data_IF_814372727232
#
_entry.id   IF_814372727232
#
_cell.length_a   1.000
_cell.length_b   1.000
_cell.length_c   1.000
_cell.angle_alpha   90.00
_cell.angle_beta   90.00
_cell.angle_gamma   90.00
#
_symmetry.space_group_name_H-M   'P 1'
#
loop_
_entity.id
_entity.type
_entity.pdbx_description
1 polymer ?
#
# COMPACT_ATOMS: atom_id res chain seq x y z
N UNK A 1 7.79 39.99 -10.84
CA UNK A 1 8.99 39.84 -11.35
C UNK A 1 9.80 39.65 -9.99
N UNK A 2 10.01 38.15 -10.08
CA UNK A 2 11.47 37.55 -9.89
C UNK A 2 11.18 36.25 -10.19
N UNK A 3 12.25 35.76 -11.21
CA UNK A 3 12.80 34.60 -11.99
C UNK A 3 13.80 34.29 -10.60
N UNK A 4 14.05 32.79 -10.32
CA UNK A 4 14.92 32.14 -9.92
C UNK A 4 15.01 31.63 -10.50
N UNK A 5 16.50 31.69 -11.32
CA UNK A 5 17.78 31.20 -12.19
C UNK A 5 19.04 30.19 -11.32
N UNK A 6 18.81 28.87 -11.75
CA UNK A 6 20.78 28.88 -11.29
C UNK A 6 20.70 28.49 -9.91
N UNK A 7 20.58 26.80 -9.31
CA UNK A 7 22.24 26.38 -9.56
C UNK A 7 21.93 24.82 -9.62
N UNK A 8 22.68 24.13 -11.04
CA UNK A 8 22.83 22.50 -10.74
C UNK A 8 24.24 22.31 -9.94
N UNK A 9 24.04 21.06 -9.50
CA UNK A 9 25.16 20.13 -9.01
C UNK A 9 25.13 19.04 -10.32
N UNK A 10 26.24 19.17 -11.22
CA UNK A 10 27.04 17.59 -11.86
C UNK A 10 27.20 16.85 -11.11
N UNK A 11 26.81 15.93 -10.83
CA UNK A 11 26.58 14.82 -9.96
C UNK A 11 26.97 13.22 -10.85
N UNK A 12 28.88 13.74 -11.41
CA UNK A 12 29.68 13.15 -12.20
C UNK A 12 29.41 11.40 -12.24
N UNK A 13 29.60 11.12 -13.48
CA UNK A 13 29.72 9.75 -13.75
C UNK A 13 31.19 9.31 -12.92
N UNK A 14 31.02 7.94 -11.96
CA UNK A 14 32.18 7.36 -11.94
C UNK A 14 32.43 6.25 -13.10
N UNK A 15 33.35 6.65 -13.72
CA UNK A 15 33.55 5.02 -14.52
C UNK A 15 34.60 4.40 -13.61
N UNK A 16 34.19 3.10 -13.22
CA UNK A 16 35.05 2.30 -12.68
C UNK A 16 35.93 1.44 -13.70
N UNK A 17 37.27 1.97 -14.17
CA UNK A 17 38.05 0.92 -14.64
C UNK A 17 39.13 -0.16 -14.13
N UNK A 18 38.91 -1.11 -14.15
CA UNK A 18 39.86 -1.98 -13.53
C UNK A 18 40.08 -2.54 -12.64
N UNK A 19 40.73 -3.79 -12.67
CA UNK A 19 40.91 -4.77 -13.32
C UNK A 19 41.70 -6.04 -12.37
N UNK A 20 41.03 -7.06 -11.99
CA UNK A 20 41.91 -8.69 -12.17
C UNK A 20 40.85 -9.60 -12.80
N UNK A 21 41.39 -10.45 -13.27
CA UNK A 21 41.22 -11.37 -14.33
C UNK A 21 40.01 -12.34 -13.27
N UNK A 22 38.86 -12.64 -14.26
CA UNK A 22 38.64 -14.04 -14.39
C UNK A 22 37.92 -13.90 -15.99
N UNK A 23 38.26 -14.92 -16.71
CA UNK A 23 37.62 -15.53 -17.96
C UNK A 23 36.51 -16.12 -17.71
N UNK A 24 34.90 -16.12 -17.78
CA UNK A 24 33.96 -17.15 -18.35
C UNK A 24 33.30 -16.03 -19.54
N UNK A 25 32.87 -16.77 -20.96
CA UNK A 25 32.48 -16.01 -21.54
C UNK A 25 30.86 -16.25 -21.62
N UNK A 26 29.98 -15.19 -22.91
CA UNK A 26 28.63 -15.37 -23.18
C UNK A 26 27.76 -14.58 -22.55
N UNK A 27 27.51 -13.30 -23.46
CA UNK A 27 27.21 -13.48 -24.30
C UNK A 27 25.31 -13.31 -24.42
N UNK A 28 25.38 -11.90 -24.94
CA UNK A 28 23.75 -11.27 -25.20
C UNK A 28 22.64 -12.66 -26.08
N UNK A 29 21.33 -12.47 -25.82
CA UNK A 29 20.00 -11.85 -26.91
C UNK A 29 19.16 -11.91 -26.22
N UNK A 30 18.54 -10.68 -26.34
CA UNK A 30 16.96 -10.35 -26.46
C UNK A 30 16.43 -11.32 -26.97
N UNK A 31 14.89 -11.53 -26.28
CA UNK A 31 13.56 -11.33 -27.16
C UNK A 31 12.40 -11.79 -26.60
N UNK A 32 11.45 -10.97 -26.68
CA UNK A 32 10.00 -10.75 -26.84
C UNK A 32 9.55 -12.56 -27.14
N UNK A 33 8.15 -12.81 -26.57
CA UNK A 33 6.84 -12.79 -27.08
C UNK A 33 6.11 -13.34 -26.41
N UNK A 34 5.17 -12.98 -25.74
CA UNK A 34 3.45 -13.28 -25.83
C UNK A 34 3.21 -14.95 -25.81
N UNK A 35 2.11 -15.04 -25.03
CA UNK A 35 0.90 -16.17 -25.14
C UNK A 35 1.47 -18.12 -25.02
N UNK A 36 0.76 -18.30 -23.94
CA UNK A 36 -0.13 -19.42 -24.55
C UNK A 36 -1.08 -19.46 -22.96
N UNK A 37 -2.50 -20.04 -23.65
CA UNK A 37 -3.44 -20.39 -22.78
C UNK A 37 -3.38 -22.34 -23.03
N UNK A 38 -4.10 -22.58 -21.46
CA UNK A 38 -4.92 -23.51 -21.56
C UNK A 38 -5.21 -24.19 -20.21
N UNK A 39 -6.81 -24.16 -20.10
CA UNK A 39 -7.52 -25.07 -19.09
C UNK A 39 -6.82 -26.31 -18.20
N UNK A 40 -7.59 -26.03 -16.75
CA UNK A 40 -9.24 -26.16 -16.65
C UNK A 40 -9.80 -27.22 -15.75
N UNK A 41 -10.02 -27.12 -14.14
CA UNK A 41 -10.65 -27.96 -13.87
C UNK A 41 -11.68 -26.79 -12.59
N UNK A 42 -12.55 -26.28 -12.60
CA UNK A 42 -13.82 -27.46 -12.58
C UNK A 42 -13.99 -28.21 -11.20
N UNK A 43 -14.46 -27.07 -9.75
CA UNK A 43 -15.26 -28.00 -9.09
C UNK A 43 -15.79 -27.39 -8.55
N UNK A 44 -17.43 -27.77 -9.19
CA UNK A 44 -18.58 -27.28 -8.70
C UNK A 44 -18.97 -27.31 -7.15
N UNK A 45 -19.13 -26.69 -5.89
CA UNK A 45 -20.31 -27.13 -5.09
C UNK A 45 -20.97 -25.87 -4.73
N UNK A 46 -22.13 -25.49 -5.44
CA UNK A 46 -23.03 -25.17 -4.82
C UNK A 46 -23.61 -25.91 -3.81
N UNK A 47 -24.70 -25.29 -3.26
CA UNK A 47 -24.83 -23.51 -2.39
C UNK A 47 -25.45 -24.01 -0.95
N UNK A 48 -25.41 -22.63 -0.33
CA UNK A 48 -26.69 -22.58 -0.30
C UNK A 48 -26.77 -20.27 0.55
N UNK A 49 -27.62 -19.47 -0.24
CA UNK A 49 -27.40 -18.41 0.24
C UNK A 49 -28.15 -17.92 1.71
N UNK A 50 -27.60 -17.73 2.43
CA UNK A 50 -27.99 -17.04 4.05
C UNK A 50 -28.11 -15.24 3.61
N UNK A 51 -28.96 -14.69 4.05
CA UNK A 51 -28.83 -13.20 3.70
C UNK A 51 -28.15 -12.51 4.74
N UNK A 52 -27.54 -11.56 4.74
CA UNK A 52 -27.32 -10.01 4.82
C UNK A 52 -26.16 -9.67 3.89
N UNK A 53 -26.59 -8.92 3.15
CA UNK A 53 -25.72 -7.49 2.28
C UNK A 53 -24.65 -6.74 3.73
N UNK A 54 -23.86 -7.68 3.03
CA UNK A 54 -22.48 -6.50 3.67
C UNK A 54 -22.35 -6.69 2.21
N UNK A 55 -21.96 -5.01 1.38
CA UNK A 55 -21.46 -4.86 0.22
C UNK A 55 -20.09 -4.92 0.64
N UNK A 56 -19.65 -6.56 0.11
CA UNK A 56 -18.06 -6.43 0.36
C UNK A 56 -17.55 -5.76 -0.67
N UNK A 57 -17.17 -4.65 0.03
CA UNK A 57 -16.46 -3.47 -0.73
C UNK A 57 -15.58 -4.15 -1.19
N UNK A 58 -15.25 -4.86 -2.60
CA UNK A 58 -13.85 -5.62 -3.27
C UNK A 58 -13.16 -4.19 -3.57
N UNK A 59 -12.43 -3.88 -2.97
CA UNK A 59 -11.61 -3.09 -3.42
C UNK A 59 -10.79 -3.20 -4.19
N UNK A 60 -10.90 -2.61 -5.77
CA UNK A 60 -9.87 -2.85 -6.61
C UNK A 60 -8.25 -2.12 -6.18
N UNK A 61 -7.32 -3.10 -6.57
CA UNK A 61 -5.77 -2.44 -5.90
C UNK A 61 -5.45 -0.80 -6.92
N UNK A 62 -4.77 -0.35 -6.40
CA UNK A 62 -4.52 0.82 -6.95
C UNK A 62 -3.38 0.26 -7.74
N UNK A 63 -2.91 0.71 -8.84
CA UNK A 63 -1.67 0.78 -9.57
C UNK A 63 -0.65 1.60 -9.20
N UNK A 64 -0.12 1.74 -8.38
CA UNK A 64 1.00 2.61 -8.01
C UNK A 64 2.38 2.28 -8.07
N UNK A 65 3.06 3.26 -8.87
CA UNK A 65 5.00 2.87 -8.43
C UNK A 65 5.04 3.34 -7.43
N UNK A 66 6.51 2.75 -7.19
CA UNK A 66 7.05 2.39 -5.85
C UNK A 66 7.40 3.99 -5.54
N UNK A 67 7.54 5.38 -5.91
CA UNK A 67 7.34 6.41 -5.48
C UNK A 67 6.66 6.89 -4.98
N UNK A 68 4.84 6.60 -5.62
CA UNK A 68 3.82 6.90 -5.13
C UNK A 68 3.80 6.34 -3.95
N UNK A 69 4.15 5.18 -3.72
CA UNK A 69 3.25 4.59 -2.55
C UNK A 69 4.43 5.54 -1.34
N UNK A 70 5.89 5.26 -1.83
CA UNK A 70 6.30 6.35 -0.51
C UNK A 70 5.98 7.79 -0.23
N UNK A 71 5.31 8.38 -1.29
CA UNK A 71 4.62 9.63 -1.76
C UNK A 71 3.21 9.51 -0.36
N UNK A 72 2.66 8.48 -0.63
CA UNK A 72 1.45 7.75 -0.02
C UNK A 72 1.58 7.55 1.39
N UNK A 73 2.82 6.57 1.92
CA UNK A 73 2.98 5.96 3.20
C UNK A 73 3.22 7.62 4.05
N UNK A 74 4.74 8.51 3.35
CA UNK A 74 4.72 9.50 3.85
C UNK A 74 3.09 10.22 4.63
N UNK A 75 2.53 10.37 3.44
CA UNK A 75 1.18 11.08 4.01
C UNK A 75 0.20 10.68 4.74
N UNK A 76 -0.06 9.22 4.43
CA UNK A 76 -0.37 8.27 5.86
C UNK A 76 0.08 8.84 7.23
N UNK A 77 1.54 8.55 7.44
CA UNK A 77 2.33 9.00 9.01
C UNK A 77 1.49 10.47 8.97
N UNK A 78 1.83 11.78 8.24
CA UNK A 78 1.55 12.73 8.78
C UNK A 78 -0.20 12.78 9.34
N UNK A 79 -1.09 12.23 8.49
CA UNK A 79 -2.65 12.50 9.00
C UNK A 79 -2.61 11.63 9.96
N UNK A 80 -1.85 10.39 10.24
CA UNK A 80 -2.10 9.53 12.02
C UNK A 80 -1.38 10.46 12.43
N UNK A 81 -0.46 11.16 12.39
CA UNK A 81 0.12 12.18 13.29
C UNK A 81 -0.46 13.45 13.74
N UNK A 82 -0.99 14.24 13.15
CA UNK A 82 -2.16 14.69 12.94
C UNK A 82 -3.55 14.30 13.97
N UNK A 83 -3.75 13.76 13.88
CA UNK A 83 -5.26 13.07 14.47
C UNK A 83 -5.14 11.93 15.90
N UNK A 84 -3.56 11.88 16.52
CA UNK A 84 -3.04 12.03 17.22
C UNK A 84 -2.67 13.11 18.24
N UNK A 85 -2.84 14.00 17.82
CA UNK A 85 -2.44 15.12 18.48
C UNK A 85 -3.45 15.75 18.98
N UNK A 86 -5.08 15.00 18.90
CA UNK A 86 -6.33 14.95 19.32
C UNK A 86 -6.27 14.19 20.73
N UNK A 87 -6.22 14.73 21.85
CA UNK A 87 -6.16 13.98 23.02
C UNK A 87 -7.96 13.37 23.31
N UNK A 88 -8.68 13.53 22.54
CA UNK A 88 -10.07 12.73 22.42
C UNK A 88 -10.28 11.32 21.61
N UNK A 89 -9.28 10.99 20.75
CA UNK A 89 -8.99 10.21 19.88
C UNK A 89 -8.06 8.43 20.66
N UNK A 90 -8.46 7.46 19.57
CA UNK A 90 -7.64 6.69 20.05
C UNK A 90 -6.36 6.85 19.22
N UNK A 91 -4.82 6.45 19.49
CA UNK A 91 -4.11 6.53 19.51
C UNK A 91 -3.46 5.95 18.13
N UNK A 92 -3.23 6.37 17.14
CA UNK A 92 -3.23 5.40 15.77
C UNK A 92 -1.29 5.13 15.01
N UNK A 93 -1.24 4.25 14.70
CA UNK A 93 0.29 4.09 14.13
C UNK A 93 -0.28 3.83 12.94
N UNK A 94 0.91 3.98 11.64
CA UNK A 94 1.16 3.53 10.44
C UNK A 94 2.08 2.40 10.16
N UNK A 95 1.46 0.99 10.01
CA UNK A 95 2.86 0.12 10.09
C UNK A 95 3.85 0.67 8.93
N UNK A 96 5.28 -0.04 8.91
CA UNK A 96 6.38 0.37 7.86
C UNK A 96 5.96 -0.56 6.14
N UNK A 97 6.09 0.61 5.39
CA UNK A 97 5.91 0.46 4.02
C UNK A 97 5.85 -0.64 3.50
N UNK A 98 7.11 -1.47 4.26
CA UNK A 98 7.23 -2.95 3.63
C UNK A 98 6.11 -3.81 4.12
N UNK A 99 5.21 -3.64 5.16
CA UNK A 99 4.52 -4.44 5.44
C UNK A 99 3.20 -4.15 4.37
N UNK A 100 2.47 -2.91 4.05
CA UNK A 100 1.47 -2.70 3.11
C UNK A 100 1.45 -3.90 2.01
N UNK A 101 0.36 -4.57 1.89
CA UNK A 101 -0.43 -5.23 0.43
C UNK A 101 -0.61 -4.61 -0.29
N UNK A 102 -0.92 -5.46 -1.57
CA UNK A 102 -1.49 -4.70 -2.52
C UNK A 102 -2.97 -3.89 -2.48
N UNK A 103 -3.55 -4.19 -1.67
CA UNK A 103 -5.00 -4.16 -1.31
C UNK A 103 -5.02 -2.98 -0.42
N UNK A 104 -3.67 -2.98 0.59
CA UNK A 104 -4.17 -1.68 1.84
C UNK A 104 -3.84 -0.65 1.21
N UNK A 105 -3.21 0.07 -0.01
CA UNK A 105 -3.23 1.43 -0.76
C UNK A 105 -4.31 1.74 -0.78
N UNK A 106 -5.13 3.03 -0.71
CA UNK A 106 -6.03 3.65 -0.51
C UNK A 106 -5.45 5.11 -0.84
N UNK A 107 -6.33 6.09 -1.87
CA UNK A 107 -5.82 7.63 -1.95
C UNK A 107 -5.68 8.36 -0.42
N UNK A 108 -4.71 8.78 0.00
CA UNK A 108 -4.59 9.35 1.51
C UNK A 108 -5.87 10.46 1.74
N UNK A 109 -6.72 11.04 1.16
CA UNK A 109 -8.02 11.48 1.61
C UNK A 109 -8.85 10.78 2.16
N UNK A 110 -9.43 9.25 1.62
CA UNK A 110 -9.64 7.99 1.94
C UNK A 110 -8.87 6.94 3.23
N UNK A 111 -7.71 6.96 3.28
CA UNK A 111 -7.39 6.79 4.21
C UNK A 111 -7.58 7.34 5.67
N UNK A 112 -7.16 9.21 5.20
CA UNK A 112 -8.03 9.98 6.40
C UNK A 112 -9.20 9.65 7.20
N UNK A 113 -9.86 9.49 6.37
CA UNK A 113 -11.50 8.95 6.79
C UNK A 113 -11.97 8.03 7.34
N UNK A 114 -10.85 6.53 7.26
CA UNK A 114 -10.61 5.38 7.86
C UNK A 114 -10.06 5.70 8.96
N UNK A 115 -8.87 6.36 9.12
CA UNK A 115 -8.24 7.29 10.20
C UNK A 115 -8.72 7.46 11.19
N UNK A 116 -9.64 8.76 10.84
CA UNK A 116 -10.86 9.14 12.15
C UNK A 116 -11.70 7.90 12.45
N UNK A 117 -12.46 7.68 12.16
CA UNK A 117 -13.12 6.70 11.60
C UNK A 117 -12.29 5.38 13.30
N UNK A 118 -11.36 4.80 12.68
CA UNK A 118 -11.38 4.06 14.05
C UNK A 118 -10.43 4.48 15.16
N UNK A 119 -10.22 6.36 14.82
CA UNK A 119 -9.48 6.72 16.00
C UNK A 119 -11.07 7.35 16.79
N UNK A 120 -11.93 7.15 16.52
CA UNK A 120 -12.92 7.51 17.54
C UNK A 120 -13.97 6.24 17.49
N UNK A 121 -13.24 5.04 17.64
CA UNK A 121 -14.39 4.10 18.00
C UNK A 121 -13.99 3.61 19.13
N UNK A 122 -15.19 3.68 19.29
CA UNK A 122 -15.68 3.33 21.26
C UNK A 122 -16.28 1.77 21.08
N UNK A 123 -15.38 0.48 21.41
CA UNK A 123 -15.57 -0.48 22.04
C UNK A 123 -16.27 -0.94 23.36
N UNK A 124 -17.49 -1.02 23.03
CA UNK A 124 -18.49 -1.28 24.24
C UNK A 124 -19.23 -2.48 24.43
N UNK A 125 -19.10 -2.94 25.17
CA UNK A 125 -19.75 -4.26 25.65
C UNK A 125 -21.37 -4.62 24.96
N UNK A 126 -21.69 -3.31 25.37
CA UNK A 126 -23.28 -3.77 24.86
C UNK A 126 -23.53 -3.84 23.60
N UNK A 127 -22.25 -3.38 22.39
CA UNK A 127 -22.89 -3.82 21.38
C UNK A 127 -22.48 -5.09 20.79
N UNK A 128 -21.71 -6.24 21.67
CA UNK A 128 -21.47 -7.48 21.36
C UNK A 128 -21.89 -8.23 22.05
N UNK A 129 -22.90 -8.45 22.96
CA UNK A 129 -23.94 -8.94 23.38
C UNK A 129 -23.50 -9.67 24.56
N UNK A 130 -22.31 -8.95 24.92
CA UNK A 130 -21.80 -9.23 26.81
C UNK A 130 -22.75 -9.70 27.64
N UNK A 131 -23.07 -10.40 28.52
CA UNK A 131 -24.06 -10.20 29.52
C UNK A 131 -23.57 -9.63 30.52
N UNK A 132 -24.17 -8.86 30.80
CA UNK A 132 -24.35 -7.58 32.08
C UNK A 132 -23.91 -8.51 33.20
N UNK A 133 -22.54 -8.67 33.37
CA UNK A 133 -21.86 -8.73 34.98
C UNK A 133 -22.59 -7.98 35.68
N UNK A 134 -23.56 -8.57 36.81
CA UNK A 134 -24.18 -8.53 37.72
C UNK A 134 -23.39 -7.89 38.87
#
# INVERSE_FOLDING_TARGET
>A
MKKYIFMGILLGTIVLAGCSANEETEEQAKKEKMEDVTNGQVVEVETLPDTDKEEVVSVTPLDLTQEQKEDYHRQYVEIVKEINANEDTNHLEVSPIDEFKSEDWVEPEKFRQIAEDRATWEFTSKVFGGDPVD
#
